data_IF_181666093359
#
_entry.id   IF_181666093359
#
_cell.length_a   1.000
_cell.length_b   1.000
_cell.length_c   1.000
_cell.angle_alpha   90.00
_cell.angle_beta   90.00
_cell.angle_gamma   90.00
#
_symmetry.space_group_name_H-M   'P 1'
#
loop_
_entity.id
_entity.type
_entity.pdbx_description
1 polymer ?
#
# COMPACT_ATOMS: atom_id res chain seq x y z
N UNK A 1 -44.28 1.49 -5.36
CA UNK A 1 -42.63 1.77 -4.16
C UNK A 1 -41.86 2.94 -4.64
N UNK A 2 -41.41 3.90 -4.05
CA UNK A 2 -40.08 4.78 -3.82
C UNK A 2 -39.10 3.98 -3.74
N UNK A 3 -38.15 4.06 -4.51
CA UNK A 3 -36.86 3.51 -4.28
C UNK A 3 -35.94 4.40 -3.28
N UNK A 4 -36.06 3.72 -2.02
CA UNK A 4 -35.29 3.96 -0.94
C UNK A 4 -34.14 3.82 -0.98
N UNK A 5 -33.07 3.54 -1.95
CA UNK A 5 -31.66 2.89 -1.79
C UNK A 5 -30.69 4.33 -2.50
N UNK A 6 -30.93 5.50 -2.81
CA UNK A 6 -30.32 6.40 -2.82
C UNK A 6 -30.00 7.50 -1.37
N UNK A 7 -31.01 7.36 -1.32
CA UNK A 7 -31.72 8.17 0.18
C UNK A 7 -30.67 7.52 1.27
N UNK A 8 -30.80 6.21 1.03
CA UNK A 8 -29.90 5.27 1.78
C UNK A 8 -28.55 5.01 1.93
N UNK A 9 -28.11 5.02 0.80
CA UNK A 9 -26.99 5.18 0.29
C UNK A 9 -26.37 6.72 1.11
N UNK A 10 -26.79 7.81 0.80
CA UNK A 10 -26.57 9.27 0.99
C UNK A 10 -26.28 8.82 2.55
N UNK A 11 -27.08 8.48 3.58
CA UNK A 11 -27.47 8.61 4.93
C UNK A 11 -26.43 7.67 5.29
N UNK A 12 -25.81 6.61 4.63
CA UNK A 12 -24.80 5.73 5.43
C UNK A 12 -23.21 6.04 4.72
N UNK A 13 -23.00 7.10 3.56
CA UNK A 13 -21.97 7.55 3.08
C UNK A 13 -21.54 9.17 4.58
N UNK A 14 -22.53 9.71 4.38
CA UNK A 14 -22.55 10.57 5.50
C UNK A 14 -22.51 10.60 6.89
N UNK A 15 -22.74 9.25 7.93
CA UNK A 15 -22.50 8.75 8.67
C UNK A 15 -21.09 7.98 9.08
N UNK A 16 -20.68 7.33 7.70
CA UNK A 16 -19.23 7.05 7.48
C UNK A 16 -18.38 8.18 7.51
N UNK A 17 -18.56 8.87 7.11
CA UNK A 17 -17.87 10.22 6.85
C UNK A 17 -17.27 11.27 8.10
N UNK A 18 -18.50 10.67 8.45
CA UNK A 18 -18.41 11.79 10.59
C UNK A 18 -18.13 10.77 10.67
N UNK A 19 -18.39 9.43 10.83
CA UNK A 19 -17.83 8.98 12.30
C UNK A 19 -16.07 8.62 12.39
N UNK A 20 -15.37 8.76 10.80
CA UNK A 20 -13.83 9.07 10.21
C UNK A 20 -13.17 10.19 11.02
N UNK A 21 -14.10 11.66 10.34
CA UNK A 21 -14.11 13.15 11.17
C UNK A 21 -13.98 12.79 12.57
N UNK A 22 -14.62 12.24 13.03
CA UNK A 22 -14.38 12.37 14.44
C UNK A 22 -14.07 11.33 15.54
N UNK A 23 -13.26 10.38 14.95
CA UNK A 23 -12.15 9.45 15.31
C UNK A 23 -11.21 10.05 15.66
N UNK A 24 -10.65 9.92 17.19
CA UNK A 24 -9.52 10.23 17.21
C UNK A 24 -8.17 9.62 16.93
N UNK A 25 -8.63 8.58 16.89
CA UNK A 25 -7.30 7.19 17.01
C UNK A 25 -7.21 7.26 15.02
N UNK A 26 -7.98 7.67 13.98
CA UNK A 26 -7.44 7.71 12.83
C UNK A 26 -7.02 9.78 12.29
N UNK A 27 -7.28 10.33 13.74
CA UNK A 27 -6.48 11.78 13.78
C UNK A 27 -5.22 11.84 13.81
N UNK A 28 -4.50 10.82 15.07
CA UNK A 28 -3.20 10.34 15.35
C UNK A 28 -2.71 9.49 14.10
N UNK A 29 -3.56 8.81 13.77
CA UNK A 29 -2.59 7.45 12.55
C UNK A 29 -2.43 8.93 11.28
N UNK A 30 -3.56 9.49 10.69
CA UNK A 30 -3.01 10.67 9.93
C UNK A 30 -1.68 11.58 10.07
N UNK A 31 -1.32 11.71 11.29
CA UNK A 31 -0.22 12.46 11.69
C UNK A 31 0.99 11.53 11.60
N UNK A 32 1.41 9.98 12.15
CA UNK A 32 2.12 9.53 12.24
C UNK A 32 2.29 8.88 10.40
N UNK A 33 0.94 9.11 9.71
CA UNK A 33 1.49 8.87 8.41
C UNK A 33 2.27 9.99 7.81
N UNK A 34 1.88 11.37 7.77
CA UNK A 34 2.08 12.61 7.20
C UNK A 34 3.71 12.42 7.96
N UNK A 35 4.35 12.11 9.37
CA UNK A 35 5.24 12.57 9.79
C UNK A 35 6.51 11.28 8.52
N UNK A 36 6.00 10.31 8.16
CA UNK A 36 6.72 9.72 7.55
C UNK A 36 6.83 8.43 8.43
N UNK A 37 6.66 8.44 9.66
CA UNK A 37 7.06 7.34 10.77
C UNK A 37 6.17 6.33 10.84
N UNK A 38 5.02 6.02 10.25
CA UNK A 38 4.16 4.77 10.02
C UNK A 38 4.67 4.01 9.30
N UNK A 39 4.02 2.71 9.70
CA UNK A 39 4.74 1.24 9.37
C UNK A 39 3.45 0.38 9.12
N UNK A 40 3.39 -0.65 8.72
CA UNK A 40 1.89 -1.85 8.08
C UNK A 40 0.98 -1.94 9.67
N UNK A 41 1.79 -1.67 10.73
CA UNK A 41 1.14 -1.72 11.90
C UNK A 41 0.16 -0.68 12.02
N UNK A 42 0.64 0.27 11.59
CA UNK A 42 -0.12 1.91 11.36
C UNK A 42 -1.57 1.55 10.58
N UNK A 43 -1.07 0.90 9.16
CA UNK A 43 -2.14 0.46 8.29
C UNK A 43 -2.90 -0.31 8.58
N UNK A 44 -2.75 -1.03 9.52
CA UNK A 44 -3.64 -2.39 10.05
C UNK A 44 -4.68 -1.83 11.01
N UNK A 45 -4.01 -1.39 11.99
CA UNK A 45 -4.79 -0.45 12.84
C UNK A 45 -5.75 0.74 12.31
N UNK A 46 -5.47 1.23 11.31
CA UNK A 46 -6.72 1.91 9.90
C UNK A 46 -6.97 1.43 9.56
N UNK A 47 -6.94 0.69 9.15
CA UNK A 47 -7.69 -0.42 8.36
C UNK A 47 -9.10 -1.08 9.60
N UNK A 48 -8.53 -1.12 10.01
CA UNK A 48 -9.85 -1.80 11.51
C UNK A 48 -10.48 -0.32 11.37
N UNK A 49 -10.20 0.80 12.23
CA UNK A 49 -11.00 1.90 12.23
C UNK A 49 -11.79 2.46 11.54
N UNK A 50 -11.19 2.45 9.37
CA UNK A 50 -12.36 2.54 8.69
C UNK A 50 -13.43 1.31 8.73
N UNK A 51 -12.83 0.06 8.77
CA UNK A 51 -14.03 -1.37 9.03
C UNK A 51 -15.11 -0.60 9.91
N UNK A 52 -14.56 -0.48 10.98
CA UNK A 52 -15.64 -0.36 12.20
C UNK A 52 -16.47 1.02 12.21
N UNK A 53 -16.04 2.10 11.10
CA UNK A 53 -16.55 3.05 11.16
C UNK A 53 -17.59 2.91 10.25
N UNK A 54 -17.70 2.21 9.36
CA UNK A 54 -18.50 1.31 7.86
C UNK A 54 -19.48 0.35 8.41
N UNK A 55 -18.73 -0.40 9.10
CA UNK A 55 -19.39 -1.20 9.71
C UNK A 55 -21.14 -0.69 11.06
N UNK A 56 -20.37 0.16 11.78
CA UNK A 56 -21.25 1.19 12.37
C UNK A 56 -22.17 2.14 11.80
N UNK A 57 -21.63 2.76 10.54
CA UNK A 57 -22.75 3.77 9.54
C UNK A 57 -23.97 2.72 8.83
N UNK A 58 -23.62 1.24 8.57
CA UNK A 58 -24.09 0.34 8.19
C UNK A 58 -25.63 0.22 9.23
N UNK A 59 -24.90 -0.03 10.68
CA UNK A 59 -25.73 -0.86 11.69
C UNK A 59 -27.09 0.28 11.90
N UNK A 60 -26.34 1.34 11.95
CA UNK A 60 -27.34 2.81 12.42
C UNK A 60 -28.39 3.53 11.19
N UNK A 61 -28.09 2.56 9.57
CA UNK A 61 -28.74 2.72 9.40
C UNK A 61 -29.70 1.84 8.23
N UNK A 62 -29.32 0.58 8.37
CA UNK A 62 -29.90 -0.05 7.64
C UNK A 62 -30.61 -1.28 9.25
N UNK A 63 -31.70 -1.65 8.76
CA UNK A 63 -32.22 -2.51 9.76
C UNK A 63 -33.78 -3.29 9.01
N UNK A 64 -34.43 -3.90 9.59
CA UNK A 64 -35.39 -4.35 9.11
C UNK A 64 -36.75 -3.28 9.01
N UNK A 65 -36.88 -2.24 9.90
CA UNK A 65 -38.19 -1.44 10.01
C UNK A 65 -37.45 -0.56 9.04
N UNK A 66 -36.74 -0.65 8.86
CA UNK A 66 -35.98 0.58 7.68
C UNK A 66 -36.07 0.24 5.93
N UNK A 67 -36.00 -0.87 5.80
CA UNK A 67 -36.04 -1.95 4.70
C UNK A 67 -37.34 -2.35 4.30
N UNK A 68 -37.88 -2.39 2.74
CA UNK A 68 -39.24 -2.94 2.46
C UNK A 68 -39.12 -4.80 2.66
N UNK A 69 -40.70 -4.57 3.44
CA UNK A 69 -40.85 -6.12 4.09
C UNK A 69 -40.04 -6.29 5.22
N UNK A 70 -38.94 -5.96 5.68
CA UNK A 70 -37.98 -5.99 6.22
C UNK A 70 -36.62 -6.62 5.74
N UNK A 71 -36.89 -6.55 4.49
CA UNK A 71 -36.14 -7.66 3.36
C UNK A 71 -34.42 -6.58 2.68
N UNK A 72 -33.61 -7.03 3.00
CA UNK A 72 -32.26 -6.74 1.97
C UNK A 72 -32.16 -7.40 0.95
N UNK A 73 -32.90 -6.84 -0.12
CA UNK A 73 -33.48 -7.35 -1.39
C UNK A 73 -32.05 -6.93 -2.45
N UNK A 74 -31.50 -7.92 -2.87
CA UNK A 74 -30.26 -7.80 -3.76
C UNK A 74 -30.31 -6.68 -4.69
N UNK A 75 -30.98 -5.73 -4.87
CA UNK A 75 -31.22 -4.65 -6.08
C UNK A 75 -30.85 -3.51 -4.97
N UNK A 76 -31.11 -3.53 -3.60
CA UNK A 76 -31.27 -2.40 -2.62
C UNK A 76 -28.90 -2.89 -2.00
N UNK A 77 -29.27 -4.01 -2.27
CA UNK A 77 -27.40 -4.48 -1.60
C UNK A 77 -26.74 -3.79 -2.35
N UNK A 78 -26.66 -4.58 -3.79
CA UNK A 78 -25.79 -3.91 -5.22
C UNK A 78 -25.20 -2.59 -5.56
N UNK A 79 -26.23 -1.83 -4.52
CA UNK A 79 -25.90 -0.17 -5.08
C UNK A 79 -25.54 0.21 -3.70
N UNK A 80 -25.55 -0.60 -2.57
CA UNK A 80 -25.27 0.15 -1.07
C UNK A 80 -23.93 -0.52 -1.03
N UNK A 81 -23.56 -1.12 -1.15
CA UNK A 81 -22.50 -2.46 -0.44
C UNK A 81 -21.13 -1.97 -1.40
N UNK A 82 -21.05 -2.49 -2.72
CA UNK A 82 -20.15 -2.31 -3.56
C UNK A 82 -19.89 -0.87 -3.63
N UNK A 83 -20.09 0.11 -3.75
CA UNK A 83 -19.84 1.92 -3.50
C UNK A 83 -19.44 2.52 -2.41
N UNK A 84 -19.92 1.86 -1.16
CA UNK A 84 -19.23 1.79 0.27
C UNK A 84 -17.80 1.27 0.04
N UNK A 85 -17.89 0.02 -0.18
CA UNK A 85 -16.41 -1.34 -0.03
C UNK A 85 -15.25 -0.29 -1.01
N UNK A 86 -15.72 0.40 -2.23
CA UNK A 86 -15.00 0.46 -3.29
C UNK A 86 -14.23 2.16 -2.41
N UNK A 87 -15.08 2.49 -1.66
CA UNK A 87 -14.66 3.63 -1.14
C UNK A 87 -13.50 3.63 0.38
N UNK A 88 -14.41 2.50 1.00
CA UNK A 88 -13.20 2.09 2.22
C UNK A 88 -12.14 1.61 1.29
N UNK A 89 -12.08 0.93 0.44
CA UNK A 89 -11.12 0.18 -0.17
C UNK A 89 -9.75 1.27 -0.66
N UNK A 90 -10.43 2.82 -1.35
CA UNK A 90 -9.71 3.55 -1.84
C UNK A 90 -9.07 4.44 -0.42
N UNK A 91 -9.68 4.41 0.54
CA UNK A 91 -9.12 4.88 1.29
C UNK A 91 -7.79 4.57 2.53
N UNK A 92 -8.09 3.18 2.31
CA UNK A 92 -6.82 2.32 2.66
C UNK A 92 -5.87 1.99 1.59
N UNK A 93 -6.29 1.70 0.79
CA UNK A 93 -5.11 1.76 -0.45
C UNK A 93 -4.20 3.23 -0.38
N UNK A 94 -4.77 4.08 -0.42
CA UNK A 94 -4.42 5.25 -0.30
C UNK A 94 -3.24 5.97 0.83
N UNK A 95 -3.33 5.37 1.77
CA UNK A 95 -2.68 5.32 3.67
C UNK A 95 -1.28 4.60 3.17
N UNK A 96 -1.81 3.45 2.61
CA UNK A 96 -1.15 1.62 2.83
C UNK A 96 0.04 1.88 1.62
N UNK A 97 -0.20 3.07 0.50
CA UNK A 97 0.64 3.31 -0.26
C UNK A 97 1.34 4.54 -0.32
N UNK A 98 0.92 5.20 0.49
CA UNK A 98 1.89 5.86 1.10
C UNK A 98 3.25 5.62 2.54
N UNK A 99 2.37 4.63 2.85
CA UNK A 99 3.40 4.10 4.04
C UNK A 99 4.57 2.76 3.74
N UNK A 100 3.79 2.19 2.68
CA UNK A 100 4.42 1.35 1.65
C UNK A 100 5.97 2.48 0.95
N UNK A 101 5.27 3.26 0.21
CA UNK A 101 6.31 4.40 -0.52
C UNK A 101 7.92 4.81 0.59
N UNK A 102 7.44 5.02 1.80
CA UNK A 102 7.82 5.77 3.04
C UNK A 102 8.84 4.56 3.37
N UNK A 103 8.43 3.49 3.80
CA UNK A 103 9.19 1.95 3.97
C UNK A 103 9.96 2.09 3.18
N UNK A 104 9.73 2.15 1.50
CA UNK A 104 10.95 2.10 0.62
C UNK A 104 11.96 3.01 1.07
N UNK A 105 11.64 4.23 0.47
CA UNK A 105 12.45 5.54 0.83
C UNK A 105 13.53 4.99 2.04
N UNK A 106 13.00 4.87 3.27
CA UNK A 106 13.98 4.87 3.95
C UNK A 106 14.60 3.68 3.81
N UNK A 107 14.18 2.62 3.28
CA UNK A 107 15.59 1.38 3.05
C UNK A 107 16.06 1.80 1.34
N UNK A 108 16.01 3.04 0.93
CA UNK A 108 16.84 3.35 -0.12
C UNK A 108 15.89 2.71 -1.61
N UNK A 109 14.98 2.40 -1.40
CA UNK A 109 14.32 1.22 -2.48
C UNK A 109 13.48 2.62 -3.41
N UNK A 110 13.91 2.65 -4.45
CA UNK A 110 13.55 3.98 -5.44
C UNK A 110 11.76 3.13 -5.85
N UNK A 111 11.19 2.40 -5.33
CA UNK A 111 10.72 1.62 -5.67
C UNK A 111 8.93 2.50 -5.55
N UNK A 112 7.93 2.62 -6.16
CA UNK A 112 6.45 3.17 -5.99
C UNK A 112 5.91 1.75 -5.35
N UNK A 113 5.15 2.54 -4.37
CA UNK A 113 3.93 1.06 -3.77
C UNK A 113 3.26 0.38 -5.08
N UNK A 114 3.05 -0.65 -4.96
CA UNK A 114 2.26 -1.66 -5.94
C UNK A 114 0.77 -1.76 -5.18
N UNK A 115 -0.34 -1.10 -5.57
CA UNK A 115 -1.54 -1.15 -5.08
C UNK A 115 -2.33 -2.35 -5.48
N UNK A 116 -2.74 -3.36 -4.40
CA UNK A 116 -3.91 -4.51 -5.00
C UNK A 116 -5.00 -4.29 -5.50
N UNK A 117 -5.34 -5.25 -6.25
CA UNK A 117 -7.10 -5.00 -6.80
C UNK A 117 -8.12 -5.47 -6.14
N UNK A 118 -9.15 -4.32 -6.56
CA UNK A 118 -10.13 -4.69 -4.92
C UNK A 118 -10.80 -6.48 -5.09
N UNK A 119 -11.11 -6.86 -4.71
CA UNK A 119 -11.66 -8.23 -4.32
C UNK A 119 -12.96 -8.06 -4.16
N UNK A 120 -13.33 -8.09 -5.61
CA UNK A 120 -15.12 -8.30 -6.02
C UNK A 120 -15.60 -9.11 -6.19
N UNK A 121 -15.18 -10.68 -5.93
CA UNK A 121 -15.94 -11.79 -5.38
C UNK A 121 -16.25 -11.81 -4.20
N UNK A 122 -15.18 -11.26 -3.39
CA UNK A 122 -15.09 -10.82 -2.08
C UNK A 122 -16.74 -9.95 -1.29
N UNK A 123 -16.88 -9.06 -2.33
CA UNK A 123 -17.94 -8.10 -2.27
C UNK A 123 -19.19 -8.72 -2.24
N UNK A 124 -19.24 -9.53 -4.02
CA UNK A 124 -20.33 -10.32 -4.09
C UNK A 124 -20.36 -11.53 -3.30
N UNK A 125 -19.75 -12.02 -2.71
CA UNK A 125 -20.60 -12.87 -1.49
C UNK A 125 -20.99 -12.26 -0.25
N UNK A 126 -20.78 -10.89 0.05
CA UNK A 126 -21.49 -10.26 0.67
C UNK A 126 -22.59 -9.65 0.34
N UNK A 127 -23.17 -9.45 -0.59
CA UNK A 127 -24.54 -9.26 -1.34
C UNK A 127 -25.11 -9.99 -1.07
N UNK A 128 -24.41 -11.38 -1.69
CA UNK A 128 -25.55 -12.63 -1.74
C UNK A 128 -25.89 -12.99 -0.38
N UNK A 129 -25.02 -13.20 0.81
CA UNK A 129 -25.70 -13.42 2.02
C UNK A 129 -26.81 -12.44 2.61
N UNK A 130 -26.59 -10.99 2.78
CA UNK A 130 -27.45 -10.51 3.04
C UNK A 130 -28.97 -10.36 1.98
N UNK A 131 -29.10 -10.80 0.92
CA UNK A 131 -29.97 -10.95 -0.07
C UNK A 131 -30.92 -12.43 -0.28
N UNK A 132 -29.97 -13.13 0.72
CA UNK A 132 -31.02 -14.92 0.32
C UNK A 132 -32.10 -15.08 1.68
N UNK A 133 -32.15 -13.79 2.55
CA UNK A 133 -32.91 -14.82 3.82
C UNK A 133 -34.08 -13.30 4.03
N UNK A 134 -35.01 -14.11 4.73
CA UNK A 134 -36.23 -12.61 4.59
C UNK A 134 -36.06 -11.68 5.20
N UNK A 135 -35.92 -11.86 6.72
CA UNK A 135 -35.42 -10.67 7.71
C UNK A 135 -33.75 -10.51 7.59
N UNK A 136 -33.72 -8.97 7.25
CA UNK A 136 -32.35 -8.51 7.74
C UNK A 136 -31.78 -8.62 9.23
N UNK A 137 -32.40 -8.48 10.03
CA UNK A 137 -31.94 -9.08 11.38
C UNK A 137 -30.93 -9.80 11.50
N UNK A 138 -31.36 -10.99 10.90
CA UNK A 138 -31.07 -12.28 10.99
C UNK A 138 -29.44 -12.71 10.11
N UNK A 139 -29.50 -11.40 9.01
CA UNK A 139 -27.88 -11.29 8.47
C UNK A 139 -27.17 -10.03 8.60
N UNK A 140 -27.73 -9.48 9.64
CA UNK A 140 -27.17 -7.97 10.01
C UNK A 140 -25.57 -8.08 10.53
N UNK A 141 -25.40 -9.39 10.65
CA UNK A 141 -23.69 -9.67 11.53
C UNK A 141 -22.86 -9.34 10.27
N UNK A 142 -23.43 -9.68 8.83
CA UNK A 142 -22.28 -10.17 7.67
C UNK A 142 -22.25 -8.62 7.32
N UNK A 143 -22.71 -7.47 7.93
CA UNK A 143 -22.42 -6.24 7.45
C UNK A 143 -21.54 -5.63 8.83
N UNK A 144 -21.49 -6.15 9.63
CA UNK A 144 -20.50 -5.81 10.75
C UNK A 144 -19.02 -6.45 10.53
N UNK A 145 -18.47 -7.57 11.84
CA UNK A 145 -16.99 -7.88 11.77
C UNK A 145 -16.56 -8.55 10.35
N UNK A 146 -17.19 -8.79 9.26
CA UNK A 146 -16.67 -9.04 7.95
C UNK A 146 -16.20 -7.62 7.23
N UNK A 147 -16.94 -6.62 7.50
CA UNK A 147 -16.35 -5.42 7.03
C UNK A 147 -14.93 -5.15 7.84
N UNK A 148 -14.76 -5.28 8.98
CA UNK A 148 -13.37 -5.27 9.65
C UNK A 148 -12.40 -6.22 9.00
N UNK A 149 -12.75 -7.21 8.63
CA UNK A 149 -12.19 -8.19 8.22
C UNK A 149 -11.46 -8.03 6.82
N UNK A 150 -12.74 -7.15 5.80
CA UNK A 150 -12.20 -7.20 4.04
C UNK A 150 -11.53 -5.84 4.15
N UNK A 151 -11.58 -4.85 4.88
CA UNK A 151 -10.71 -3.57 5.66
C UNK A 151 -9.28 -4.46 6.04
N UNK A 152 -8.92 -5.12 7.14
CA UNK A 152 -7.82 -5.51 7.24
C UNK A 152 -7.25 -6.48 5.83
N UNK A 153 -8.01 -7.22 5.57
CA UNK A 153 -7.35 -7.57 4.01
C UNK A 153 -6.92 -7.43 3.03
N UNK A 154 -7.21 -6.15 2.68
CA UNK A 154 -6.82 -4.95 1.60
C UNK A 154 -5.02 -4.64 1.99
N UNK A 155 -4.95 -4.42 3.46
CA UNK A 155 -3.56 -4.23 3.81
C UNK A 155 -2.76 -5.61 3.69
N UNK A 156 -2.95 -6.78 4.04
CA UNK A 156 -2.30 -8.05 3.98
C UNK A 156 -2.28 -8.54 2.33
N UNK A 157 -2.82 -8.09 1.56
CA UNK A 157 -2.75 -8.41 -0.16
C UNK A 157 -1.89 -7.33 -0.31
N UNK A 158 -1.80 -5.88 -0.04
CA UNK A 158 -1.08 -4.84 -0.29
C UNK A 158 0.49 -4.95 -0.13
N UNK A 159 0.80 -6.04 1.26
CA UNK A 159 2.27 -6.66 1.56
C UNK A 159 2.50 -7.63 0.77
N UNK A 160 1.30 -8.97 0.29
CA UNK A 160 1.63 -9.95 -1.03
C UNK A 160 1.93 -8.85 -2.02
N UNK A 161 1.54 -8.30 -2.52
CA UNK A 161 1.84 -7.62 -4.02
C UNK A 161 3.23 -6.79 -4.13
N UNK A 162 3.54 -6.34 -2.92
CA UNK A 162 4.70 -5.18 -3.00
C UNK A 162 5.84 -6.70 -2.65
N UNK A 163 5.79 -7.77 -1.77
CA UNK A 163 6.41 -8.30 -1.14
C UNK A 163 6.78 -9.21 -2.74
N UNK A 164 5.95 -9.96 -3.08
CA UNK A 164 5.99 -10.63 -4.76
C UNK A 164 6.73 -9.37 -5.78
N UNK A 165 6.12 -8.67 -5.92
CA UNK A 165 6.62 -7.12 -7.13
C UNK A 165 8.50 -7.29 -6.57
N UNK A 166 9.18 -7.20 -4.90
CA UNK A 166 10.54 -6.86 -4.93
C UNK A 166 11.02 -8.02 -4.74
N UNK A 167 10.09 -8.91 -4.27
CA UNK A 167 10.93 -10.45 -4.69
C UNK A 167 11.82 -10.56 -6.22
N UNK A 168 10.65 -10.41 -6.82
CA UNK A 168 10.67 -10.74 -8.29
C UNK A 168 11.44 -10.00 -9.06
N UNK A 169 11.90 -8.56 -8.27
CA UNK A 169 12.97 -7.65 -8.43
C UNK A 169 14.48 -7.80 -7.61
N UNK A 170 14.44 -9.46 -7.48
CA UNK A 170 15.55 -10.09 -7.17
C UNK A 170 16.24 -9.11 -5.35
N UNK A 171 14.96 -9.08 -4.60
CA UNK A 171 14.91 -8.24 -3.28
C UNK A 171 15.00 -9.40 -2.64
N UNK A 172 15.02 -9.64 -1.07
CA UNK A 172 14.83 -10.62 0.13
C UNK A 172 13.80 -9.72 1.36
N UNK A 173 12.38 -9.54 0.63
CA UNK A 173 11.60 -9.05 1.55
C UNK A 173 11.53 -10.14 2.75
N UNK A 174 11.15 -9.38 4.06
CA UNK A 174 10.35 -10.22 4.83
C UNK A 174 9.22 -10.04 5.48
N UNK A 175 8.34 -10.83 5.89
CA UNK A 175 7.15 -10.82 6.31
C UNK A 175 7.12 -10.89 7.89
N UNK A 176 7.04 -10.46 8.78
CA UNK A 176 6.75 -10.58 10.27
C UNK A 176 5.25 -10.86 10.62
N UNK A 177 4.94 -11.84 10.85
CA UNK A 177 3.36 -12.14 11.54
C UNK A 177 3.25 -11.99 12.96
N UNK A 178 2.89 -11.20 13.27
CA UNK A 178 2.83 -11.06 14.95
C UNK A 178 1.19 -11.42 15.53
N UNK A 179 1.67 -12.24 16.62
CA UNK A 179 -0.07 -12.70 16.97
C UNK A 179 -0.40 -11.08 18.46
N UNK A 180 -1.80 -11.02 18.33
CA UNK A 180 -2.21 -10.05 19.28
C UNK A 180 -3.28 -10.59 20.32
N UNK A 181 -2.65 -10.83 21.84
CA UNK A 181 -3.27 -11.40 22.73
C UNK A 181 -3.58 -12.70 22.93
N UNK A 182 -4.77 -13.41 23.61
CA UNK A 182 -4.92 -14.81 23.26
C UNK A 182 -5.83 -15.11 21.69
N UNK A 183 -4.84 -15.53 21.05
CA UNK A 183 -5.08 -15.52 19.59
C UNK A 183 -5.78 -17.32 19.74
N UNK A 184 -6.11 -17.61 18.51
CA UNK A 184 -6.28 -19.26 18.33
C UNK A 184 -5.02 -19.80 17.93
N UNK A 185 -5.40 -21.38 17.98
CA UNK A 185 -4.11 -22.07 18.04
C UNK A 185 -3.80 -21.88 16.56
N UNK A 186 -4.50 -21.61 15.52
CA UNK A 186 -3.84 -21.91 13.99
C UNK A 186 -3.15 -20.50 13.73
N UNK A 187 -3.84 -19.36 14.44
CA UNK A 187 -2.64 -18.19 13.95
C UNK A 187 -1.15 -17.93 14.84
N UNK A 188 -1.62 -19.03 16.14
CA UNK A 188 -0.20 -18.50 16.82
C UNK A 188 0.93 -19.99 16.15
N UNK A 189 0.32 -20.82 15.26
CA UNK A 189 1.42 -21.87 14.76
C UNK A 189 2.09 -20.55 13.17
N UNK A 190 1.08 -19.94 12.84
CA UNK A 190 1.47 -18.94 11.42
C UNK A 190 2.46 -17.58 12.40
N UNK A 191 2.78 -17.23 13.40
CA UNK A 191 3.33 -16.52 14.09
C UNK A 191 5.09 -16.66 13.88
N UNK A 192 5.51 -15.56 13.39
CA UNK A 192 6.88 -15.98 12.75
C UNK A 192 7.61 -14.45 11.78
N UNK A 193 8.80 -15.16 11.20
CA UNK A 193 9.50 -14.40 10.09
C UNK A 193 9.55 -15.13 9.15
N UNK A 194 9.05 -14.63 8.02
CA UNK A 194 9.07 -15.72 6.55
C UNK A 194 9.88 -14.36 5.34
N UNK A 195 10.82 -15.22 4.80
CA UNK A 195 11.95 -14.46 3.80
C UNK A 195 11.29 -14.99 2.66
N UNK A 196 10.87 -14.19 1.74
CA UNK A 196 11.06 -14.37 0.30
C UNK A 196 12.23 -15.17 -0.09
N UNK A 197 12.28 -16.36 -0.99
CA UNK A 197 10.76 -16.78 -1.77
C UNK A 197 9.62 -17.39 -1.23
N UNK A 198 10.34 -18.35 0.01
CA UNK A 198 9.81 -19.01 0.73
C UNK A 198 8.38 -18.75 1.56
N UNK A 199 7.85 -18.17 1.08
CA UNK A 199 6.41 -17.43 1.45
C UNK A 199 5.40 -18.43 1.18
N UNK A 200 4.46 -19.09 1.57
CA UNK A 200 3.29 -19.62 1.74
C UNK A 200 2.03 -18.80 1.66
N UNK A 201 1.19 -19.01 0.94
CA UNK A 201 -0.14 -18.46 0.82
C UNK A 201 -1.17 -18.18 2.19
N UNK A 202 -0.79 -19.23 2.83
CA UNK A 202 -1.66 -19.37 4.65
C UNK A 202 -1.46 -18.15 4.98
N UNK A 203 -0.20 -17.68 4.95
CA UNK A 203 0.23 -16.49 5.77
C UNK A 203 -0.07 -15.04 6.13
N UNK A 204 -1.05 -15.04 5.21
CA UNK A 204 -2.12 -13.69 4.47
C UNK A 204 -3.30 -14.38 5.07
N UNK A 205 -3.61 -15.00 5.61
CA UNK A 205 -4.73 -15.81 5.75
C UNK A 205 -5.48 -14.99 6.92
N UNK A 206 -7.10 -14.85 7.36
CA UNK A 206 -6.98 -14.30 8.81
C UNK A 206 -8.69 -15.35 8.56
N UNK A 207 -8.88 -15.82 10.13
CA UNK A 207 -10.53 -16.09 10.35
C UNK A 207 -10.95 -14.73 10.62
N UNK A 208 -12.42 -14.82 10.80
CA UNK A 208 -13.12 -13.88 10.38
C UNK A 208 -12.81 -12.03 12.03
N UNK A 209 -12.42 -12.93 12.85
CA UNK A 209 -12.06 -11.70 14.19
C UNK A 209 -10.80 -11.51 14.16
N UNK A 210 -9.79 -11.82 13.27
CA UNK A 210 -8.39 -12.10 13.73
C UNK A 210 -7.51 -10.69 13.74
N UNK A 211 -6.95 -10.10 14.19
CA UNK A 211 -6.56 -8.80 15.16
C UNK A 211 -4.73 -9.13 14.96
N UNK A 212 -4.44 -10.18 14.41
CA UNK A 212 -3.23 -10.43 13.83
C UNK A 212 -2.38 -9.49 13.25
N UNK A 213 -1.12 -9.30 13.75
CA UNK A 213 -0.72 -8.06 12.66
C UNK A 213 0.23 -8.89 11.68
N UNK A 214 0.22 -8.23 10.11
CA UNK A 214 1.26 -8.73 9.49
C UNK A 214 1.70 -7.65 8.77
N UNK A 215 3.29 -7.47 9.55
CA UNK A 215 4.10 -6.29 8.81
C UNK A 215 4.87 -6.98 7.57
N UNK A 216 5.62 -6.06 7.58
CA UNK A 216 6.37 -5.79 6.40
C UNK A 216 7.98 -5.61 6.90
N UNK A 217 9.11 -5.47 6.49
CA UNK A 217 10.04 -5.49 6.10
C UNK A 217 11.35 -5.43 5.45
N UNK A 218 11.28 -4.40 4.20
CA UNK A 218 12.05 -3.85 2.82
C UNK A 218 13.26 -5.06 2.88
N UNK A 219 13.94 -5.46 4.02
CA UNK A 219 15.35 -6.44 4.13
C UNK A 219 16.07 -5.76 3.15
N UNK A 220 17.10 -5.06 2.90
CA UNK A 220 18.32 -4.55 2.16
C UNK A 220 19.18 -6.04 1.96
N UNK A 221 18.38 -6.60 1.02
CA UNK A 221 19.12 -8.33 0.60
C UNK A 221 20.32 -7.88 0.31
N UNK A 222 21.39 -8.52 1.64
CA UNK A 222 22.60 -8.35 1.36
C UNK A 222 23.24 -9.22 0.38
N UNK A 223 22.50 -10.12 -0.32
CA UNK A 223 22.30 -10.74 -1.94
C UNK A 223 21.90 -9.90 -3.38
N UNK A 224 22.08 -9.84 -4.27
CA UNK A 224 21.55 -9.25 -5.35
C UNK A 224 21.54 -10.80 -6.04
N UNK A 225 20.28 -10.88 -7.00
CA UNK A 225 20.31 -12.16 -7.98
C UNK A 225 20.40 -11.48 -9.40
N UNK A 226 21.30 -11.81 -10.26
CA UNK A 226 22.08 -11.49 -11.23
C UNK A 226 20.88 -11.86 -12.38
N UNK A 227 20.26 -11.23 -12.61
CA UNK A 227 18.66 -11.57 -14.12
C UNK A 227 19.13 -11.80 -14.91
N UNK A 228 20.09 -12.68 -15.38
CA UNK A 228 20.90 -13.18 -17.00
C UNK A 228 21.28 -14.40 -16.41
N UNK A 229 21.74 -14.60 -14.85
CA UNK A 229 22.64 -15.69 -14.93
C UNK A 229 21.70 -16.59 -13.71
N UNK A 230 21.14 -16.17 -13.05
CA UNK A 230 20.27 -16.10 -11.95
C UNK A 230 21.04 -16.37 -10.85
N UNK A 231 22.01 -16.44 -11.20
CA UNK A 231 22.94 -16.13 -9.50
C UNK A 231 22.93 -15.13 -8.78
N UNK A 232 23.16 -16.18 -7.22
CA UNK A 232 22.91 -14.69 -5.96
C UNK A 232 24.58 -14.18 -6.11
N UNK A 233 25.00 -12.95 -5.76
CA UNK A 233 26.08 -12.02 -5.61
C UNK A 233 25.43 -11.19 -4.13
N UNK A 234 26.40 -11.34 -2.98
CA UNK A 234 26.56 -10.47 -2.38
C UNK A 234 26.49 -8.54 -2.73
N UNK A 235 25.94 -7.95 -2.23
CA UNK A 235 25.69 -6.51 -2.49
C UNK A 235 26.70 -5.82 -2.17
N UNK A 236 27.48 -6.16 -0.94
CA UNK A 236 28.71 -5.18 -0.48
C UNK A 236 29.50 -5.72 -1.78
N UNK A 237 30.07 -6.72 -2.12
CA UNK A 237 30.81 -7.60 -3.59
C UNK A 237 30.73 -6.89 -4.92
N UNK A 238 29.47 -6.39 -5.32
CA UNK A 238 29.15 -5.61 -6.16
C UNK A 238 29.30 -4.18 -6.13
N UNK A 239 28.93 -3.71 -5.11
CA UNK A 239 29.62 -2.16 -4.52
C UNK A 239 30.70 -2.14 -4.47
N UNK A 240 31.96 -3.36 -4.13
CA UNK A 240 33.08 -3.02 -4.29
C UNK A 240 33.34 -3.02 -5.46
N UNK A 241 32.97 -3.62 -6.17
CA UNK A 241 33.29 -3.76 -7.67
C UNK A 241 33.11 -2.45 -8.77
N UNK A 242 31.93 -1.74 -8.35
CA UNK A 242 31.62 -0.40 -8.97
C UNK A 242 32.46 0.49 -8.72
N UNK A 243 33.49 0.07 -7.63
CA UNK A 243 34.53 1.71 -7.06
C UNK A 243 35.81 0.86 -7.57
N UNK A 244 35.88 -0.78 -8.69
CA UNK A 244 36.99 -0.70 -9.29
C UNK A 244 37.24 -0.65 -10.51
N UNK A 245 38.65 0.75 -10.88
CA UNK A 245 38.41 1.44 -12.20
C UNK A 245 37.82 2.42 -11.77
N UNK A 246 37.16 2.97 -10.93
CA UNK A 246 37.29 4.46 -11.05
C UNK A 246 38.29 4.97 -9.80
N UNK A 247 39.61 5.35 -10.19
CA UNK A 247 40.56 6.44 -9.92
C UNK A 247 39.75 7.44 -9.76
N UNK A 248 40.09 8.06 -8.09
CA UNK A 248 40.06 9.18 -7.44
C UNK A 248 40.41 10.28 -8.14
N UNK A 249 40.33 10.66 -10.06
CA UNK A 249 41.17 11.21 -10.46
C UNK A 249 40.17 12.96 -10.31
N UNK A 250 39.89 13.97 -9.74
CA UNK A 250 39.26 14.97 -9.60
C UNK A 250 38.93 15.24 -10.92
N UNK A 251 37.54 14.92 -11.41
CA UNK A 251 36.82 15.01 -12.42
C UNK A 251 36.86 16.81 -12.85
N UNK A 252 37.86 16.79 -13.86
CA UNK A 252 38.02 17.96 -14.38
C UNK A 252 36.49 18.75 -14.34
N UNK A 253 36.38 19.84 -13.99
CA UNK A 253 35.39 20.61 -13.84
C UNK A 253 34.85 20.83 -15.48
N UNK A 254 33.33 21.15 -16.14
CA UNK A 254 33.15 21.13 -17.19
C UNK A 254 33.54 22.99 -17.43
N UNK A 255 33.95 23.78 -17.11
CA UNK A 255 34.62 24.40 -17.50
C UNK A 255 36.33 24.64 -18.18
N UNK A 256 36.89 23.89 -16.93
CA UNK A 256 38.49 23.53 -17.20
C UNK A 256 38.76 22.17 -18.22
N UNK A 257 37.75 21.64 -18.58
CA UNK A 257 37.73 20.43 -19.51
C UNK A 257 37.42 21.50 -20.77
N UNK A 258 36.44 22.36 -20.99
CA UNK A 258 35.97 23.24 -21.94
C UNK A 258 37.66 24.02 -22.09
N UNK A 259 37.87 24.87 -21.54
CA UNK A 259 39.18 25.19 -21.73
C UNK A 259 40.68 24.49 -22.06
N UNK A 260 40.49 23.42 -21.84
CA UNK A 260 41.87 23.02 -22.00
C UNK A 260 41.41 22.45 -23.79
N UNK A 261 40.03 21.47 -24.09
CA UNK A 261 39.82 21.20 -25.21
C UNK A 261 40.06 22.75 -26.42
N UNK A 262 39.53 23.81 -25.76
CA UNK A 262 39.83 25.69 -26.51
C UNK A 262 41.41 25.68 -26.72
N UNK A 263 42.21 25.04 -25.94
CA UNK A 263 43.91 25.71 -26.37
C UNK A 263 44.63 24.47 -26.89
N UNK A 264 43.84 23.33 -26.73
CA UNK A 264 44.08 22.04 -27.41
C UNK A 264 44.13 21.66 -28.69
N UNK A 265 43.01 22.70 -29.52
CA UNK A 265 42.11 23.10 -30.74
C UNK A 265 43.08 24.44 -31.26
N UNK A 266 43.93 24.52 -30.36
CA UNK A 266 44.50 26.47 -30.84
C UNK A 266 43.81 27.97 -31.52
N UNK A 267 42.33 27.22 -30.97
CA UNK A 267 41.70 28.27 -31.12
C UNK A 267 41.66 29.67 -30.51
N UNK A 268 42.36 29.61 -29.67
CA UNK A 268 42.84 30.77 -28.92
C UNK A 268 43.56 32.12 -29.73
N UNK A 269 44.08 31.52 -31.01
CA UNK A 269 44.94 32.04 -31.74
C UNK A 269 44.14 32.84 -32.64
N UNK A 270 43.35 32.11 -33.40
CA UNK A 270 42.52 32.53 -34.43
C UNK A 270 40.84 33.48 -33.83
N UNK A 271 40.83 33.41 -32.17
CA UNK A 271 39.53 34.38 -31.45
C UNK A 271 40.79 35.58 -31.56
N UNK A 272 41.58 35.59 -31.16
CA UNK A 272 42.49 36.48 -30.91
C UNK A 272 43.09 37.61 -32.00
N UNK A 273 43.11 36.95 -33.28
CA UNK A 273 43.00 37.45 -34.89
C UNK A 273 41.57 38.48 -35.15
N UNK A 274 40.87 37.92 -34.84
CA UNK A 274 39.14 38.68 -34.74
C UNK A 274 39.74 39.65 -34.10
N UNK A 275 40.01 40.06 -32.98
CA UNK A 275 39.60 41.07 -32.26
C UNK A 275 40.91 42.38 -32.18
N UNK A 276 41.36 42.50 -33.50
CA UNK A 276 42.38 43.13 -33.58
C UNK A 276 42.24 43.98 -35.62
N UNK A 277 40.84 44.39 -35.76
CA UNK A 277 40.87 44.66 -37.37
C UNK A 277 42.64 45.49 -37.23
N UNK A 278 42.91 45.37 -38.62
CA UNK A 278 43.89 46.26 -38.96
C UNK A 278 43.52 47.62 -39.45
N UNK A 279 43.65 48.78 -38.59
CA UNK A 279 43.62 50.11 -38.97
C UNK A 279 44.86 49.89 -40.50
N UNK A 280 44.52 50.03 -41.58
CA UNK A 280 45.25 50.88 -42.38
C UNK A 280 44.43 52.41 -42.89
N UNK A 281 45.85 53.08 -42.94
CA UNK A 281 45.69 54.76 -43.11
C UNK A 281 45.32 54.69 -44.64
#
# INVERSE_FOLDING_TARGET
>A
MEDITPELLSKIEKAFKAAIEKNKKIAVLYERIRDGTATYQEANEFAIEIGESLAEAFKNHLSADILPDGRMYYNIASRIIPETLQHNHELITEVTAKIQEDLNKRAGIGIKAIKPELNEDRIKGLIEKVSNVEDYNDVAWVLDEPIVNFSQSIVDDFIRENVEFQGAAGMRPKIIRTTVGKCCEWCEKLSGTYSYPNIRKDIYRRHERCRCIVTYDPDKGKDIQNVHTKRWQEREKIEARKKIGISQEKKESPEARQQRVMRENGLSREAQRLAHPKIHR
#
